data_IF_502747675166
#
_entry.id   IF_502747675166
#
_cell.length_a   1.000
_cell.length_b   1.000
_cell.length_c   1.000
_cell.angle_alpha   90.00
_cell.angle_beta   90.00
_cell.angle_gamma   90.00
#
_symmetry.space_group_name_H-M   'P 1'
#
loop_
_entity.id
_entity.type
_entity.pdbx_description
1 polymer ?
#
# COMPACT_ATOMS: atom_id res chain seq x y z
N UNK A 1 17.51 15.23 0.17
CA UNK A 1 16.68 15.38 -0.85
C UNK A 1 14.94 15.77 -0.75
N UNK A 2 14.68 16.57 -1.38
CA UNK A 2 13.45 17.35 -1.60
C UNK A 2 13.21 16.49 -2.59
N UNK A 3 12.36 15.46 -2.65
CA UNK A 3 11.62 15.11 -3.95
C UNK A 3 10.27 14.70 -4.05
N UNK A 4 9.80 14.56 -5.16
CA UNK A 4 8.55 14.10 -5.29
C UNK A 4 8.11 12.68 -5.06
N UNK A 5 7.25 12.59 -4.06
CA UNK A 5 6.87 11.36 -3.76
C UNK A 5 5.25 11.10 -4.18
N UNK A 6 5.08 10.04 -4.87
CA UNK A 6 3.57 9.61 -5.24
C UNK A 6 3.44 8.40 -5.25
N UNK A 7 2.20 7.62 -5.36
CA UNK A 7 1.93 6.04 -5.80
C UNK A 7 1.29 5.82 -6.82
N UNK A 8 1.60 4.88 -7.19
CA UNK A 8 1.10 4.48 -9.12
C UNK A 8 0.60 3.21 -9.07
N UNK A 9 -0.51 2.94 -9.89
CA UNK A 9 -0.79 1.92 -9.93
C UNK A 9 -0.92 1.77 -11.65
N UNK A 10 0.11 -0.03 -12.29
CA UNK A 10 0.18 0.43 -13.36
C UNK A 10 -0.47 -1.30 -14.00
N UNK A 11 -1.33 -1.33 -14.97
CA UNK A 11 -1.85 -2.49 -15.73
C UNK A 11 -1.27 -3.10 -16.63
N UNK A 12 -1.07 -4.24 -16.33
CA UNK A 12 0.31 -5.09 -17.01
C UNK A 12 -0.71 -6.68 -17.90
N UNK A 13 -0.83 -6.70 -19.08
CA UNK A 13 -1.20 -7.49 -20.08
C UNK A 13 -0.72 -7.91 -21.05
N UNK A 14 0.53 -9.19 -20.98
CA UNK A 14 0.84 -9.41 -21.85
C UNK A 14 2.63 -8.25 -22.17
N UNK A 15 2.61 -7.61 -23.41
CA UNK A 15 3.36 -6.56 -23.13
C UNK A 15 3.08 -5.26 -23.00
N UNK A 16 1.55 -4.91 -23.02
CA UNK A 16 0.71 -3.85 -22.79
C UNK A 16 0.92 -3.37 -20.99
N UNK A 17 0.92 -2.22 -21.29
CA UNK A 17 1.70 -1.14 -20.15
C UNK A 17 0.75 -0.24 -19.93
N UNK A 18 -0.18 -0.13 -18.83
CA UNK A 18 -1.26 1.29 -18.85
C UNK A 18 -0.75 1.79 -17.85
N UNK A 19 -1.30 3.18 -17.42
CA UNK A 19 -0.85 3.73 -16.17
C UNK A 19 -2.54 2.98 -15.40
N UNK A 20 -2.75 3.40 -14.57
CA UNK A 20 -4.52 3.25 -13.93
C UNK A 20 -4.37 4.69 -13.12
N UNK A 21 -3.67 4.74 -12.32
CA UNK A 21 -3.93 5.70 -11.16
C UNK A 21 -2.49 6.29 -10.80
N UNK A 22 -2.37 7.80 -10.56
CA UNK A 22 -1.51 8.09 -9.39
C UNK A 22 -1.85 8.85 -8.76
N UNK A 23 -1.38 8.82 -7.38
CA UNK A 23 -1.90 9.96 -6.23
C UNK A 23 -0.14 10.27 -5.92
N UNK A 24 -0.19 11.97 -5.55
CA UNK A 24 0.91 12.58 -5.01
C UNK A 24 0.44 12.65 -3.64
N UNK A 25 1.96 11.90 -2.94
CA UNK A 25 1.57 12.17 -1.56
C UNK A 25 2.20 13.39 -0.90
N UNK A 26 1.52 14.52 -0.56
CA UNK A 26 0.85 15.40 -0.32
C UNK A 26 1.24 16.25 1.08
N UNK A 27 2.10 16.80 1.95
CA UNK A 27 2.63 16.72 3.33
C UNK A 27 1.81 18.30 3.42
N UNK A 28 0.63 18.21 4.20
CA UNK A 28 0.00 19.22 3.62
C UNK A 28 -0.49 19.22 5.11
N UNK A 29 -0.78 18.33 6.11
CA UNK A 29 -1.09 18.28 7.62
C UNK A 29 -0.03 18.66 8.52
N UNK A 30 -0.34 20.07 9.53
CA UNK A 30 1.23 20.48 9.85
C UNK A 30 0.11 20.10 11.46
N UNK A 31 1.93 18.77 12.36
CA UNK A 31 1.75 18.50 13.36
C UNK A 31 2.79 18.74 13.79
N UNK A 32 2.55 19.34 15.54
CA UNK A 32 3.45 20.00 16.52
C UNK A 32 3.89 18.79 16.95
N UNK A 33 5.44 18.65 16.96
CA UNK A 33 5.95 17.47 18.02
C UNK A 33 6.68 18.33 19.21
N UNK A 34 5.98 17.68 20.34
CA UNK A 34 6.09 18.88 21.85
C UNK A 34 7.50 18.23 22.30
N UNK A 35 7.99 17.19 21.62
CA UNK A 35 9.61 16.76 22.19
C UNK A 35 10.50 17.62 21.30
N UNK A 36 10.43 17.81 20.34
CA UNK A 36 11.81 18.51 19.52
C UNK A 36 10.86 20.07 19.32
N UNK A 37 10.06 20.62 19.67
CA UNK A 37 9.39 21.68 19.75
C UNK A 37 9.33 22.18 18.25
N UNK A 38 9.09 21.53 17.44
CA UNK A 38 8.81 22.00 15.99
C UNK A 38 7.78 21.40 15.48
N UNK A 39 7.05 22.27 14.37
CA UNK A 39 6.31 22.14 13.26
C UNK A 39 6.43 21.03 12.07
N UNK A 40 6.60 20.03 12.01
CA UNK A 40 6.53 19.17 10.99
C UNK A 40 5.36 19.02 9.75
N UNK A 41 5.14 19.00 8.82
CA UNK A 41 4.20 18.79 7.82
C UNK A 41 4.39 17.04 7.41
N UNK A 42 2.87 16.41 7.57
CA UNK A 42 2.64 15.27 7.07
C UNK A 42 1.16 15.19 6.22
N UNK A 43 1.68 13.58 5.54
CA UNK A 43 0.42 13.46 4.49
C UNK A 43 -0.90 13.45 5.22
N UNK A 44 -1.95 13.23 5.14
CA UNK A 44 -2.89 13.24 5.43
C UNK A 44 -3.36 11.35 4.99
N UNK A 45 -3.06 11.53 4.58
CA UNK A 45 -3.20 9.73 4.02
C UNK A 45 -1.30 9.39 4.25
N UNK A 46 -1.53 7.58 4.85
CA UNK A 46 -0.79 7.07 4.70
C UNK A 46 -0.24 6.52 3.01
N UNK A 47 1.03 6.24 2.50
CA UNK A 47 1.03 5.32 1.54
C UNK A 47 0.08 3.83 0.94
N UNK A 48 -0.09 3.47 2.31
CA UNK A 48 -0.95 2.08 2.11
C UNK A 48 -2.44 2.37 1.88
N UNK A 49 -2.92 3.64 2.51
CA UNK A 49 -4.33 4.03 2.85
C UNK A 49 -4.46 4.88 1.25
N UNK A 50 -3.62 5.23 0.72
CA UNK A 50 -3.59 5.88 -0.77
C UNK A 50 -3.75 4.70 -1.65
N UNK A 51 -2.93 3.72 -1.60
CA UNK A 51 -3.45 1.86 -2.45
C UNK A 51 -4.29 1.65 -2.24
N UNK A 52 -4.38 1.50 -0.82
CA UNK A 52 -6.42 0.68 -0.55
C UNK A 52 -6.98 1.19 -1.40
N UNK A 53 -7.01 2.84 -1.68
CA UNK A 53 -8.53 3.41 -1.79
C UNK A 53 -8.26 3.64 -3.84
N UNK A 54 -7.12 3.42 -4.23
CA UNK A 54 -6.72 3.82 -5.55
C UNK A 54 -7.05 2.61 -6.07
N UNK A 55 -6.86 1.11 -5.56
CA UNK A 55 -7.30 -0.01 -5.76
C UNK A 55 -8.97 -0.48 -5.50
N UNK A 56 -9.57 0.20 -5.01
CA UNK A 56 -11.07 0.14 -4.73
C UNK A 56 -11.66 0.72 -6.27
N UNK A 57 -11.25 2.13 -6.62
CA UNK A 57 -10.98 2.85 -7.69
C UNK A 57 -11.30 2.08 -8.69
N UNK A 58 -10.02 1.41 -9.19
CA UNK A 58 -9.55 0.80 -10.03
C UNK A 58 -10.02 -0.74 -10.39
N UNK A 59 -11.13 -1.30 -9.43
CA UNK A 59 -11.58 -2.53 -9.53
C UNK A 59 -12.60 -2.58 -10.72
N UNK A 60 -13.63 -1.73 -10.69
CA UNK A 60 -14.52 -1.99 -11.60
C UNK A 60 -14.25 -1.66 -13.17
N UNK A 61 -12.81 -1.18 -13.43
CA UNK A 61 -12.61 -0.70 -14.20
C UNK A 61 -11.43 -1.70 -15.08
N UNK A 62 -11.11 -2.62 -14.84
CA UNK A 62 -9.92 -3.40 -15.00
C UNK A 62 -9.85 -5.03 -14.33
N UNK A 63 -9.77 -6.13 -15.29
CA UNK A 63 -9.67 -7.46 -14.80
C UNK A 63 -8.12 -7.87 -14.65
N UNK A 64 -7.88 -7.77 -13.35
CA UNK A 64 -6.35 -8.31 -13.26
C UNK A 64 -6.27 -9.96 -12.60
N UNK A 65 -5.18 -10.91 -12.54
CA UNK A 65 -5.19 -11.71 -11.59
C UNK A 65 -4.51 -11.88 -10.44
N UNK A 66 -3.81 -10.39 -10.27
CA UNK A 66 -2.66 -10.90 -9.05
C UNK A 66 -2.21 -9.57 -9.11
N UNK A 67 -1.75 -8.54 -7.44
CA UNK A 67 -1.28 -7.27 -7.47
C UNK A 67 0.16 -7.39 -7.09
N UNK A 68 1.24 -7.23 -7.85
CA UNK A 68 2.55 -7.39 -7.58
C UNK A 68 2.83 -5.37 -6.66
N UNK A 69 3.72 -5.88 -5.59
CA UNK A 69 3.93 -4.83 -5.29
C UNK A 69 5.36 -5.27 -4.37
N UNK A 70 6.05 -4.15 -3.92
CA UNK A 70 7.25 -4.06 -2.93
C UNK A 70 6.88 -4.63 -1.61
N UNK A 71 7.87 -4.93 -0.82
CA UNK A 71 7.71 -4.93 0.79
C UNK A 71 7.07 -4.04 1.13
N UNK A 72 7.65 -2.37 1.05
CA UNK A 72 6.41 -1.38 1.75
C UNK A 72 5.28 -1.77 1.74
N UNK A 73 4.70 -2.24 0.88
CA UNK A 73 3.09 -2.57 0.84
C UNK A 73 2.69 -4.06 1.17
N UNK A 74 3.36 -4.74 1.91
CA UNK A 74 3.31 -6.16 1.97
C UNK A 74 2.75 -6.06 3.29
N UNK A 75 1.82 -5.39 3.81
CA UNK A 75 1.00 -4.84 4.86
C UNK A 75 -0.35 -6.41 4.94
N UNK A 76 -0.64 -7.03 6.35
CA UNK A 76 -1.90 -8.17 6.63
C UNK A 76 -3.01 -7.54 5.57
N UNK A 77 -3.19 -5.98 6.39
CA UNK A 77 -4.71 -5.41 5.63
C UNK A 77 -4.50 -5.15 3.81
N UNK A 78 -3.63 -5.14 3.42
CA UNK A 78 -3.41 -4.92 2.13
C UNK A 78 -3.42 -6.12 1.30
N UNK A 79 -3.09 -7.57 2.23
CA UNK A 79 -3.31 -8.83 1.80
C UNK A 79 -4.21 -9.34 1.67
N UNK A 80 -5.01 -8.57 2.59
CA UNK A 80 -6.54 -9.05 3.07
C UNK A 80 -7.01 -8.52 2.13
N UNK A 81 -6.98 -7.12 1.79
CA UNK A 81 -7.69 -6.67 1.11
C UNK A 81 -7.74 -6.75 -0.45
N UNK A 82 -6.31 -6.97 -0.92
CA UNK A 82 -6.49 -7.88 -2.59
C UNK A 82 -7.22 -9.07 -2.46
N UNK A 83 -7.72 -9.92 -1.42
CA UNK A 83 -8.48 -11.42 -1.49
C UNK A 83 -9.83 -10.69 -0.90
N UNK A 84 -10.29 -10.01 -0.88
CA UNK A 84 -11.23 -9.47 -0.40
C UNK A 84 -11.86 -8.91 -1.89
N UNK A 85 -11.29 -8.40 -2.51
CA UNK A 85 -11.44 -7.72 -3.68
C UNK A 85 -11.68 -9.05 -4.83
N UNK A 86 -10.90 -10.48 -4.43
CA UNK A 86 -10.90 -11.48 -5.39
C UNK A 86 -10.01 -11.75 -6.11
N UNK A 87 -8.60 -10.90 -5.82
CA UNK A 87 -7.43 -10.62 -6.62
C UNK A 87 -6.83 -11.54 -5.79
N UNK A 88 -5.33 -12.31 -6.14
CA UNK A 88 -4.53 -12.41 -5.54
C UNK A 88 -3.27 -11.61 -5.53
N UNK A 89 -2.01 -12.00 -4.95
CA UNK A 89 -0.89 -11.14 -4.90
C UNK A 89 0.16 -11.58 -5.13
N UNK A 90 1.33 -10.87 -5.16
CA UNK A 90 2.87 -11.39 -4.98
C UNK A 90 3.22 -10.42 -4.52
N UNK A 91 3.60 -10.66 -3.46
CA UNK A 91 4.52 -9.07 -2.54
C UNK A 91 5.47 -9.42 -2.21
N UNK A 92 6.75 -8.76 -2.19
CA UNK A 92 7.99 -8.90 -1.67
C UNK A 92 8.27 -9.22 -0.19
N UNK A 93 8.37 -9.75 0.72
CA UNK A 93 8.73 -10.04 2.25
C UNK A 93 9.78 -9.61 2.62
N UNK A 94 9.70 -8.64 3.81
CA UNK A 94 11.08 -8.31 4.81
C UNK A 94 10.84 -9.79 5.53
N UNK A 95 12.25 -10.10 5.95
CA UNK A 95 12.57 -11.32 7.08
C UNK A 95 12.23 -11.08 8.31
N UNK A 96 11.63 -9.83 8.81
CA UNK A 96 11.25 -9.37 9.99
C UNK A 96 10.01 -9.73 10.17
N UNK A 97 9.17 -10.11 9.34
CA UNK A 97 8.00 -11.04 9.51
C UNK A 97 7.90 -12.19 10.61
N UNK A 98 7.32 -12.34 11.32
CA UNK A 98 6.64 -13.49 12.13
C UNK A 98 5.14 -14.39 11.61
N UNK A 99 5.86 -15.64 11.25
CA UNK A 99 4.47 -16.38 10.73
C UNK A 99 3.95 -17.19 11.51
N UNK A 100 2.40 -17.53 11.84
CA UNK A 100 2.09 -18.33 12.70
C UNK A 100 1.72 -19.51 12.10
N UNK A 101 2.39 -20.62 12.31
CA UNK A 101 2.36 -22.26 11.97
C UNK A 101 1.13 -22.49 12.25
N UNK A 102 0.36 -22.23 13.36
CA UNK A 102 -0.70 -22.44 13.86
C UNK A 102 -2.09 -21.55 14.12
N UNK A 103 -3.35 -21.90 14.42
CA UNK A 103 -4.77 -21.32 14.65
C UNK A 103 -3.72 -20.48 16.18
N UNK A 104 -3.61 -21.39 16.83
CA UNK A 104 -2.79 -21.21 18.58
C UNK A 104 -1.98 -20.20 18.37
N UNK A 105 -0.99 -20.51 17.90
CA UNK A 105 0.03 -18.67 17.60
C UNK A 105 -0.33 -17.40 16.99
N UNK A 106 -1.88 -17.94 15.86
CA UNK A 106 -1.83 -16.70 15.64
C UNK A 106 -2.95 -15.98 16.44
N UNK A 107 -3.40 -16.62 17.52
CA UNK A 107 -4.33 -15.66 18.76
C UNK A 107 -3.58 -15.09 19.68
N UNK A 108 -1.79 -16.02 19.57
CA UNK A 108 -0.95 -15.05 20.81
C UNK A 108 0.19 -13.85 20.02
N UNK A 109 0.04 -13.56 19.19
CA UNK A 109 0.53 -12.35 18.48
C UNK A 109 -0.03 -11.57 17.82
#
# INVERSE_FOLDING_TARGET
>A
MKGLNFVSLRYQAGELALPLAVELVRKTVAVYQGQTRKTSYQSPFTKNEYLQQMLRVAQPQVAYRCLLADSWYASAENMTLVRALGHHFVFALESSRTVALSERARMQG
#
